data_IF_522980677357
#
_entry.id   IF_522980677357
#
_cell.length_a   1.000
_cell.length_b   1.000
_cell.length_c   1.000
_cell.angle_alpha   90.00
_cell.angle_beta   90.00
_cell.angle_gamma   90.00
#
_symmetry.space_group_name_H-M   'P 1'
#
loop_
_entity.id
_entity.type
_entity.pdbx_description
1 polymer ?
#
# COMPACT_ATOMS: atom_id res chain seq x y z
N UNK A 1 -31.43 19.77 1.55
CA UNK A 1 -30.85 18.90 1.30
C UNK A 1 -29.61 18.76 1.27
N UNK A 2 -28.90 17.75 2.09
CA UNK A 2 -27.64 17.41 1.85
C UNK A 2 -27.54 16.33 0.54
N UNK A 3 -26.77 17.23 -0.14
CA UNK A 3 -26.42 15.48 -1.87
C UNK A 3 -25.72 14.53 -1.48
N UNK A 4 -26.26 13.74 -1.39
CA UNK A 4 -26.13 12.27 -1.26
C UNK A 4 -24.78 12.26 -1.48
N UNK A 5 -23.68 12.24 -1.10
CA UNK A 5 -22.04 11.56 -1.70
C UNK A 5 -22.73 10.60 -2.14
N UNK A 6 -22.10 10.27 -3.25
CA UNK A 6 -21.94 8.49 -3.74
C UNK A 6 -20.37 8.03 -2.94
N UNK A 7 -20.77 6.82 -2.95
CA UNK A 7 -20.24 5.97 -2.33
C UNK A 7 -18.35 5.75 -3.14
N UNK A 8 -17.06 6.54 -2.61
CA UNK A 8 -16.07 6.66 -3.26
C UNK A 8 -15.64 4.99 -3.78
N UNK A 9 -15.29 4.65 -5.05
CA UNK A 9 -14.86 3.75 -5.35
C UNK A 9 -13.46 3.26 -5.61
N UNK A 10 -12.85 2.37 -5.15
CA UNK A 10 -11.20 2.05 -5.46
C UNK A 10 -11.11 0.57 -5.97
N UNK A 11 -10.58 0.57 -7.14
CA UNK A 11 -9.84 -0.45 -7.77
C UNK A 11 -8.86 -1.07 -6.92
N UNK A 12 -8.98 -1.83 -6.21
CA UNK A 12 -7.86 -2.60 -5.45
C UNK A 12 -6.90 -4.10 -6.52
N UNK A 13 -5.66 -3.81 -7.10
CA UNK A 13 -4.71 -4.28 -7.47
C UNK A 13 -3.80 -4.80 -6.75
N UNK A 14 -3.94 -6.49 -6.45
CA UNK A 14 -3.10 -6.93 -5.45
C UNK A 14 -3.44 -8.21 -5.25
N UNK A 15 -2.69 -9.20 -4.89
CA UNK A 15 -2.68 -10.73 -4.97
C UNK A 15 -3.92 -10.78 -3.94
N UNK A 16 -4.58 -12.53 -3.92
CA UNK A 16 -5.60 -12.49 -3.20
C UNK A 16 -4.95 -14.38 -2.16
N UNK A 17 -4.51 -14.08 -1.55
CA UNK A 17 -3.69 -15.20 -0.20
C UNK A 17 -4.90 -15.49 0.62
N UNK A 18 -5.18 -17.07 0.10
CA UNK A 18 -6.32 -17.21 0.80
C UNK A 18 -6.22 -17.60 2.70
N UNK A 19 -4.75 -17.17 2.92
CA UNK A 19 -4.25 -17.88 4.46
C UNK A 19 -3.27 -16.67 4.85
N UNK A 20 -3.30 -16.22 5.79
CA UNK A 20 -2.45 -15.17 6.40
C UNK A 20 -3.12 -13.56 6.06
N UNK A 21 -2.74 -12.93 6.69
CA UNK A 21 -3.49 -11.31 6.83
C UNK A 21 -2.73 -10.57 6.11
N UNK A 22 -2.71 -10.87 4.84
CA UNK A 22 -2.37 -9.57 3.61
C UNK A 22 -2.80 -9.17 2.48
N UNK A 23 -2.77 -8.54 1.50
CA UNK A 23 -3.05 -8.10 0.39
C UNK A 23 -4.54 -7.66 0.03
N UNK A 24 -5.49 -8.38 -0.72
CA UNK A 24 -6.94 -7.93 -0.95
C UNK A 24 -7.56 -8.53 0.68
N UNK A 25 -6.72 -9.75 0.78
CA UNK A 25 -7.81 -9.64 2.70
C UNK A 25 -7.56 -9.12 3.24
N UNK A 26 -6.68 -7.99 3.68
CA UNK A 26 -6.90 -6.92 3.85
C UNK A 26 -7.25 -5.12 3.94
N UNK A 27 -7.24 -5.26 2.63
CA UNK A 27 -7.89 -4.16 1.54
C UNK A 27 -9.12 -4.29 1.75
N UNK A 28 -10.12 -5.63 1.26
CA UNK A 28 -11.51 -5.42 1.31
C UNK A 28 -11.52 -5.12 2.41
N UNK A 29 -11.53 -5.82 3.62
CA UNK A 29 -12.67 -5.89 4.85
C UNK A 29 -12.37 -3.55 5.16
N UNK A 30 -10.82 -3.24 5.26
CA UNK A 30 -10.56 -2.39 5.60
C UNK A 30 -11.19 -1.17 4.92
N UNK A 31 -11.49 -1.17 3.81
CA UNK A 31 -11.62 -0.01 3.08
C UNK A 31 -13.74 0.07 3.09
N UNK A 32 -13.99 -1.32 3.04
CA UNK A 32 -15.71 -1.58 3.43
C UNK A 32 -15.89 -0.71 4.49
N UNK A 33 -15.04 -0.94 6.23
CA UNK A 33 -15.69 -0.51 6.77
C UNK A 33 -14.88 0.99 6.92
N UNK A 34 -14.12 1.64 6.39
CA UNK A 34 -13.99 2.71 6.02
C UNK A 34 -15.10 3.97 5.19
N UNK A 35 -16.13 3.08 4.59
CA UNK A 35 -17.50 3.57 3.62
C UNK A 35 -16.94 3.36 2.17
N UNK A 36 -15.98 2.58 2.16
CA UNK A 36 -15.01 2.92 0.78
C UNK A 36 -15.71 1.58 -0.61
N UNK A 37 -16.44 1.75 -1.45
CA UNK A 37 -16.50 0.67 -2.21
C UNK A 37 -15.16 -0.17 -2.43
N UNK A 38 -14.69 -0.96 -2.21
CA UNK A 38 -13.19 -1.92 -2.72
C UNK A 38 -13.79 -2.73 -3.92
N UNK A 39 -13.04 -2.92 -5.00
CA UNK A 39 -13.39 -3.43 -6.42
C UNK A 39 -12.16 -4.32 -6.09
N UNK A 40 -12.10 -5.58 -6.19
CA UNK A 40 -10.73 -6.50 -6.36
C UNK A 40 -10.39 -6.31 -7.86
N UNK A 41 -9.16 -6.65 -8.03
CA UNK A 41 -8.57 -7.09 -9.46
C UNK A 41 -7.24 -8.38 -9.04
N UNK A 42 -7.36 -9.25 -8.73
CA UNK A 42 -6.19 -10.03 -8.17
C UNK A 42 -5.17 -10.41 -9.27
N UNK A 43 -4.28 -10.06 -8.88
CA UNK A 43 -2.72 -10.33 -9.49
C UNK A 43 -2.57 -12.27 -10.01
N UNK A 44 -2.98 -12.37 -8.54
CA UNK A 44 -2.54 -13.75 -8.13
C UNK A 44 -3.59 -14.54 -7.16
N UNK A 45 -3.92 -15.66 -7.09
CA UNK A 45 -4.80 -16.63 -6.14
C UNK A 45 -3.72 -17.60 -5.60
N UNK A 46 -3.22 -16.79 -4.02
CA UNK A 46 -2.53 -18.00 -2.99
C UNK A 46 -3.42 -18.59 -2.61
N UNK A 47 -3.18 -19.76 -2.28
CA UNK A 47 -3.58 -20.48 -1.08
C UNK A 47 -3.27 -19.95 0.19
N UNK A 48 -1.63 -19.46 0.93
CA UNK A 48 -1.09 -19.02 1.63
C UNK A 48 0.07 -17.75 0.86
N UNK A 49 -0.01 -16.99 1.65
CA UNK A 49 1.14 -15.68 1.49
C UNK A 49 2.62 -16.72 1.41
N UNK A 50 3.28 -15.99 0.45
CA UNK A 50 5.21 -16.14 -0.02
C UNK A 50 5.59 -16.24 1.32
N UNK A 51 5.29 -16.18 2.46
CA UNK A 51 6.29 -16.26 3.44
C UNK A 51 6.10 -17.48 4.38
N UNK A 52 5.04 -18.28 3.78
CA UNK A 52 5.00 -19.75 4.43
C UNK A 52 5.85 -20.89 4.03
N UNK A 53 6.14 -21.78 4.19
CA UNK A 53 7.10 -22.37 3.28
C UNK A 53 6.26 -23.24 2.04
N UNK A 54 5.16 -23.83 1.81
CA UNK A 54 4.73 -24.47 1.66
C UNK A 54 3.19 -23.38 0.61
N UNK A 55 2.96 -23.08 -0.33
CA UNK A 55 1.82 -22.29 -0.94
C UNK A 55 1.86 -23.01 -2.40
N UNK A 56 0.72 -22.76 -2.87
CA UNK A 56 -0.13 -22.79 -4.06
C UNK A 56 -0.29 -21.30 -5.22
N UNK A 57 0.65 -21.33 -6.12
CA UNK A 57 0.41 -19.92 -6.86
C UNK A 57 -0.21 -20.15 -8.52
N UNK A 58 -0.95 -18.98 -8.08
CA UNK A 58 -1.71 -19.21 -9.47
C UNK A 58 -1.59 -17.83 -10.27
N UNK A 59 -0.71 -17.40 -10.78
CA UNK A 59 -0.53 -16.20 -11.64
C UNK A 59 -1.93 -15.81 -12.74
N UNK A 60 -2.34 -14.70 -11.97
CA UNK A 60 -3.36 -14.03 -13.64
C UNK A 60 -3.17 -13.17 -14.45
N UNK A 61 -1.40 -13.03 -14.51
CA UNK A 61 -1.24 -11.55 -15.36
C UNK A 61 -2.22 -12.33 -17.16
N UNK A 62 -2.52 -13.34 -17.42
CA UNK A 62 -3.37 -13.68 -19.21
C UNK A 62 -4.07 -12.96 -18.48
N UNK A 63 -4.89 -12.77 -17.34
CA UNK A 63 -6.34 -12.09 -17.28
C UNK A 63 -6.41 -10.75 -17.05
N UNK A 64 -5.45 -10.59 -16.76
CA UNK A 64 -5.93 -8.94 -16.33
C UNK A 64 -5.91 -7.93 -17.46
N UNK A 65 -5.75 -7.78 -18.52
CA UNK A 65 -5.99 -6.97 -20.41
C UNK A 65 -7.30 -7.34 -20.00
N UNK A 66 -8.21 -8.53 -19.97
CA UNK A 66 -9.56 -8.65 -19.91
C UNK A 66 -10.64 -8.24 -18.85
N UNK A 67 -9.63 -8.45 -17.57
CA UNK A 67 -10.50 -7.99 -16.68
C UNK A 67 -10.32 -6.77 -16.41
N UNK A 68 -9.41 -5.75 -17.25
CA UNK A 68 -9.46 -4.32 -17.03
C UNK A 68 -10.25 -3.31 -18.25
N UNK A 69 -10.37 -4.35 -19.34
CA UNK A 69 -11.12 -3.69 -20.36
C UNK A 69 -12.53 -4.14 -20.03
N UNK A 70 -12.96 -5.43 -19.36
CA UNK A 70 -14.30 -5.38 -18.52
C UNK A 70 -14.66 -4.26 -17.67
N UNK A 71 -13.53 -3.36 -17.24
CA UNK A 71 -14.62 -2.20 -16.16
C UNK A 71 -13.80 -0.54 -16.81
N UNK A 72 -13.66 -0.83 -18.72
CA UNK A 72 -13.35 0.09 -19.21
C UNK A 72 -14.75 1.30 -19.22
N UNK A 73 -15.67 1.05 -18.61
CA UNK A 73 -16.97 1.59 -18.46
C UNK A 73 -17.22 2.06 -17.20
N UNK A 74 -16.21 1.49 -16.37
CA UNK A 74 -16.34 2.15 -14.97
C UNK A 74 -15.56 3.38 -14.50
N UNK A 75 -16.23 4.18 -13.46
CA UNK A 75 -15.48 5.06 -12.93
C UNK A 75 -14.31 4.87 -11.58
N UNK A 76 -13.32 4.54 -11.21
CA UNK A 76 -12.94 4.97 -9.94
C UNK A 76 -12.72 6.41 -9.63
N UNK A 77 -12.33 6.56 -8.19
CA UNK A 77 -12.14 7.93 -7.64
C UNK A 77 -10.71 6.95 -7.60
N UNK A 78 -10.13 6.32 -6.68
CA UNK A 78 -8.44 5.84 -6.23
C UNK A 78 -8.47 4.65 -7.17
N UNK A 79 -7.06 4.23 -7.79
CA UNK A 79 -6.53 2.99 -8.11
C UNK A 79 -5.81 2.96 -6.95
N UNK A 80 -5.48 1.45 -6.21
CA UNK A 80 -4.35 1.26 -4.98
C UNK A 80 -4.11 -0.17 -5.90
N UNK A 81 -2.61 -0.22 -6.18
CA UNK A 81 -1.81 -1.71 -6.49
C UNK A 81 -0.88 -1.84 -5.45
N UNK A 82 -0.89 -2.86 -5.29
CA UNK A 82 0.19 -3.23 -4.27
C UNK A 82 0.93 -4.52 -5.38
N UNK A 83 1.13 -5.79 -4.84
CA UNK A 83 1.88 -6.66 -5.14
C UNK A 83 1.50 -6.81 -6.47
N UNK A 84 2.67 -6.66 -7.64
CA UNK A 84 3.17 -7.35 -9.07
C UNK A 84 4.07 -8.44 -9.18
N UNK A 85 3.78 -9.10 -9.44
CA UNK A 85 4.48 -10.56 -10.14
C UNK A 85 5.45 -11.08 -11.34
N UNK A 86 5.12 -9.71 -12.43
CA UNK A 86 5.82 -9.86 -13.75
C UNK A 86 5.54 -8.46 -13.81
N UNK A 87 6.48 -8.31 -15.21
CA UNK A 87 6.87 -6.77 -15.80
C UNK A 87 5.35 -6.91 -16.59
N UNK A 88 4.60 -8.02 -17.31
CA UNK A 88 3.82 -7.91 -17.71
C UNK A 88 2.59 -7.81 -16.91
N UNK A 89 2.39 -7.75 -15.77
CA UNK A 89 1.17 -7.42 -15.19
C UNK A 89 1.21 -5.78 -14.52
N UNK A 90 2.42 -5.34 -14.69
CA UNK A 90 3.04 -3.90 -14.16
C UNK A 90 2.79 -3.21 -15.97
N UNK A 91 2.84 -3.94 -17.00
CA UNK A 91 2.52 -3.25 -18.25
C UNK A 91 0.67 -3.36 -18.20
N UNK A 92 0.14 -4.28 -17.94
CA UNK A 92 -1.58 -4.52 -17.66
C UNK A 92 -2.37 -3.37 -16.83
N UNK A 93 -1.43 -3.12 -15.55
CA UNK A 93 -1.90 -2.06 -14.56
C UNK A 93 -1.55 -0.46 -15.20
N UNK A 94 -0.21 -0.29 -16.07
CA UNK A 94 -0.04 1.20 -16.53
C UNK A 94 -1.20 1.02 -17.47
N UNK A 95 -1.27 1.03 -18.28
CA UNK A 95 -2.29 0.83 -19.36
C UNK A 95 -3.89 1.23 -18.74
N UNK A 96 -4.26 0.33 -17.44
CA UNK A 96 -5.32 0.70 -16.49
C UNK A 96 -5.48 2.08 -16.22
N UNK A 97 -3.87 2.49 -15.62
CA UNK A 97 -3.98 3.87 -14.70
C UNK A 97 -4.01 4.80 -16.03
N UNK A 98 -3.98 4.77 -16.90
CA UNK A 98 -3.75 5.58 -18.44
C UNK A 98 -5.13 5.27 -18.66
N UNK A 99 -5.46 4.20 -19.06
CA UNK A 99 -7.38 4.17 -19.58
C UNK A 99 -8.37 5.36 -18.22
N UNK A 100 -8.23 4.81 -17.62
CA UNK A 100 -8.75 5.78 -15.94
C UNK A 100 -8.22 6.94 -15.80
N UNK A 101 -7.41 7.48 -16.28
CA UNK A 101 -7.19 9.32 -15.92
C UNK A 101 -7.77 9.72 -17.57
N UNK A 102 -7.54 9.28 -18.62
CA UNK A 102 -8.02 9.57 -19.65
C UNK A 102 -9.57 9.42 -19.59
N UNK A 103 -10.26 8.77 -18.85
CA UNK A 103 -11.97 8.98 -18.63
C UNK A 103 -12.20 9.48 -17.99
N UNK A 104 -11.26 9.86 -16.58
CA UNK A 104 -11.58 10.27 -15.34
C UNK A 104 -9.99 11.01 -14.66
N UNK A 105 -9.88 11.95 -15.17
CA UNK A 105 -8.44 13.15 -14.75
C UNK A 105 -8.55 13.36 -13.54
N UNK A 106 -9.50 13.05 -12.47
CA UNK A 106 -9.36 12.98 -10.97
C UNK A 106 -9.35 11.97 -10.35
N UNK A 107 -9.23 11.01 -10.91
CA UNK A 107 -9.38 9.50 -10.67
C UNK A 107 -7.28 9.75 -10.41
N UNK A 108 -7.05 8.87 -8.61
CA UNK A 108 -5.78 9.02 -8.24
C UNK A 108 -5.47 7.86 -7.88
N UNK A 109 -3.99 7.87 -7.99
CA UNK A 109 -3.48 5.77 -8.11
C UNK A 109 -2.58 6.13 -6.71
N UNK A 110 -2.58 5.00 -5.88
CA UNK A 110 -1.55 4.78 -4.38
C UNK A 110 -1.46 3.80 -5.09
N UNK A 111 0.47 3.60 -5.09
CA UNK A 111 0.79 2.56 -5.30
C UNK A 111 2.06 2.15 -4.23
N UNK A 112 1.80 1.13 -3.70
CA UNK A 112 2.42 0.46 -2.53
C UNK A 112 3.24 -0.72 -3.41
N UNK A 113 4.97 0.01 -3.46
CA UNK A 113 5.45 -0.83 -4.34
C UNK A 113 5.99 -2.18 -4.09
N UNK A 114 5.88 -2.98 -2.76
CA UNK A 114 6.28 -4.37 -2.48
C UNK A 114 6.91 -4.99 -3.82
N UNK A 115 8.52 -4.51 -2.82
CA UNK A 115 9.60 -4.86 -3.89
C UNK A 115 10.37 -6.00 -2.94
N UNK A 116 10.47 -5.84 -1.70
CA UNK A 116 11.33 -6.14 -0.59
C UNK A 116 11.68 -5.57 0.86
N UNK A 117 12.11 -6.52 1.56
CA UNK A 117 12.27 -6.00 3.57
C UNK A 117 13.44 -6.27 3.62
N UNK A 118 14.18 -5.33 4.90
CA UNK A 118 14.93 -5.27 5.46
C UNK A 118 16.34 -5.67 4.74
N UNK A 119 16.54 -4.92 3.58
CA UNK A 119 17.70 -4.86 2.49
C UNK A 119 17.29 -5.77 1.82
N UNK A 120 16.56 -6.81 1.75
CA UNK A 120 16.11 -7.76 0.66
C UNK A 120 15.03 -7.79 -0.73
N UNK A 121 15.67 -7.52 -1.76
CA UNK A 121 14.28 -7.94 -2.59
C UNK A 121 13.84 -9.20 -2.26
N UNK A 122 12.32 -9.56 -2.77
CA UNK A 122 11.65 -10.61 -2.70
C UNK A 122 12.09 -11.46 -3.63
N UNK A 123 12.43 -13.05 -3.60
CA UNK A 123 12.82 -14.22 -4.36
C UNK A 123 11.75 -13.88 -5.57
N UNK A 124 10.75 -13.53 -5.64
CA UNK A 124 9.91 -13.40 -6.97
C UNK A 124 10.64 -12.03 -7.94
N UNK A 125 11.21 -11.47 -7.45
CA UNK A 125 11.46 -9.77 -8.56
C UNK A 125 13.08 -10.46 -9.06
N UNK A 126 12.62 -9.64 -9.89
CA UNK A 126 13.73 -10.00 -11.11
C UNK A 126 14.38 -8.47 -11.27
N UNK A 127 15.46 -7.95 -11.36
CA UNK A 127 15.79 -6.46 -11.45
C UNK A 127 14.97 -5.76 -12.88
N UNK A 128 14.58 -6.81 -13.80
CA UNK A 128 13.73 -6.07 -15.13
C UNK A 128 12.34 -5.66 -14.23
N UNK A 129 11.69 -6.38 -13.39
CA UNK A 129 10.65 -6.12 -12.66
C UNK A 129 10.56 -4.87 -11.49
N UNK A 130 11.82 -4.82 -10.84
CA UNK A 130 12.12 -3.87 -10.16
C UNK A 130 12.29 -2.52 -10.98
N UNK A 131 12.90 -2.03 -12.43
CA UNK A 131 12.91 -1.22 -13.32
C UNK A 131 11.75 -0.77 -13.65
N UNK A 132 10.35 -1.97 -13.77
CA UNK A 132 9.44 -1.50 -14.34
C UNK A 132 8.54 -1.03 -13.28
N UNK A 133 8.66 -1.80 -12.04
CA UNK A 133 7.84 -0.80 -10.72
C UNK A 133 8.41 0.83 -10.26
N UNK A 134 9.64 0.95 -10.31
CA UNK A 134 10.23 1.93 -10.43
C UNK A 134 9.47 2.95 -11.93
N UNK A 135 9.41 2.43 -12.79
CA UNK A 135 8.44 3.54 -13.68
C UNK A 135 7.27 3.58 -13.87
N UNK A 136 5.99 2.84 -12.72
CA UNK A 136 4.93 2.31 -12.77
C UNK A 136 4.72 3.59 -11.34
N UNK A 137 5.81 3.53 -10.73
CA UNK A 137 5.74 4.40 -9.42
C UNK A 137 6.20 6.10 -10.08
N UNK A 138 6.71 6.45 -11.14
CA UNK A 138 6.63 7.43 -11.57
C UNK A 138 5.00 8.14 -12.06
N UNK A 139 4.18 7.25 -12.01
CA UNK A 139 3.10 7.72 -12.79
C UNK A 139 1.99 7.71 -11.34
N UNK A 140 2.47 7.13 -10.16
CA UNK A 140 1.63 7.31 -9.15
C UNK A 140 1.85 8.93 -8.32
N UNK A 141 -0.01 9.12 -7.89
CA UNK A 141 0.12 10.57 -7.06
C UNK A 141 0.51 10.51 -5.88
N UNK A 142 0.49 8.93 -5.43
CA UNK A 142 1.04 8.75 -4.17
C UNK A 142 1.19 7.51 -3.72
N UNK A 143 2.93 6.97 -3.52
CA UNK A 143 3.53 5.79 -3.24
C UNK A 143 3.78 5.80 -1.85
N UNK A 144 3.96 4.36 -1.21
CA UNK A 144 4.03 4.10 0.16
C UNK A 144 5.38 2.97 0.63
N UNK A 145 6.50 3.30 -0.40
CA UNK A 145 7.63 2.87 -0.06
C UNK A 145 8.20 2.38 1.64
N UNK A 146 8.43 1.41 2.06
CA UNK A 146 9.72 1.22 2.86
C UNK A 146 11.01 1.69 2.80
N UNK A 147 11.70 1.58 4.02
CA UNK A 147 13.16 2.04 3.20
C UNK A 147 13.76 1.06 2.32
N UNK A 148 14.04 -0.26 2.62
CA UNK A 148 13.91 -1.08 1.71
C UNK A 148 13.97 -0.33 0.09
N UNK A 149 12.57 -0.72 -0.03
CA UNK A 149 11.76 -0.25 -1.44
C UNK A 149 12.63 1.20 -2.02
N UNK A 150 11.95 1.78 -1.47
CA UNK A 150 12.62 3.95 -1.49
C UNK A 150 13.95 3.27 -1.47
N UNK A 151 14.94 2.51 -1.24
CA UNK A 151 16.40 2.35 -1.66
C UNK A 151 16.24 1.85 -2.84
N UNK A 152 15.73 0.72 -3.44
CA UNK A 152 15.44 0.21 -4.69
C UNK A 152 15.04 1.20 -5.82
N UNK A 153 13.80 1.51 -5.36
CA UNK A 153 13.54 2.52 -6.69
C UNK A 153 14.35 3.85 -6.85
N UNK A 154 15.04 4.01 -5.81
CA UNK A 154 16.24 5.34 -6.17
C UNK A 154 17.62 4.63 -6.72
N UNK A 155 17.87 4.05 -6.41
CA UNK A 155 19.48 3.14 -6.35
C UNK A 155 19.89 3.84 -5.24
N UNK A 156 19.88 3.70 -4.38
CA UNK A 156 20.67 4.31 -3.01
C UNK A 156 20.82 3.22 -2.08
N UNK A 157 22.05 2.48 -1.67
CA UNK A 157 22.45 2.01 -1.11
C UNK A 157 21.67 1.58 0.04
N UNK A 158 21.45 0.24 0.50
CA UNK A 158 20.37 0.49 1.97
C UNK A 158 21.63 0.13 2.98
N UNK A 159 21.18 1.05 4.13
CA UNK A 159 22.49 1.35 5.66
C UNK A 159 21.34 0.34 6.60
N UNK A 160 20.13 -0.06 6.32
CA UNK A 160 19.33 -0.04 7.71
C UNK A 160 17.64 0.66 7.89
N UNK A 161 16.83 0.48 8.23
CA UNK A 161 16.01 1.21 8.66
C UNK A 161 16.01 2.14 9.60
N UNK A 162 17.26 2.77 10.44
CA UNK A 162 17.22 3.51 11.15
C UNK A 162 17.85 4.57 10.25
N UNK A 163 17.35 6.07 9.83
CA UNK A 163 17.99 6.75 8.84
C UNK A 163 18.18 8.26 9.84
N UNK A 164 18.50 9.00 9.67
CA UNK A 164 18.79 10.59 10.23
C UNK A 164 18.08 11.12 9.51
N UNK A 165 17.32 12.61 9.79
CA UNK A 165 16.41 13.23 9.69
C UNK A 165 16.87 13.67 8.18
N UNK A 166 18.26 14.16 7.99
CA UNK A 166 18.91 14.53 6.60
C UNK A 166 19.22 13.30 5.54
N UNK A 167 19.52 12.20 5.93
CA UNK A 167 19.32 11.01 5.23
C UNK A 167 17.76 10.23 4.72
N UNK A 168 16.62 10.49 5.64
CA UNK A 168 15.10 10.93 5.07
C UNK A 168 14.92 11.60 4.76
N UNK A 169 15.06 12.84 4.50
CA UNK A 169 14.79 13.66 3.38
C UNK A 169 15.39 14.10 1.94
N UNK A 170 16.78 13.26 1.98
CA UNK A 170 17.47 13.18 0.93
C UNK A 170 17.00 11.74 0.06
N UNK A 171 16.76 10.62 0.86
CA UNK A 171 15.71 9.78 -0.12
C UNK A 171 14.61 9.93 -0.50
N UNK A 172 14.05 11.02 0.23
CA UNK A 172 12.55 11.21 -0.10
C UNK A 172 12.65 12.51 -1.11
N UNK A 173 13.95 13.07 -1.29
CA UNK A 173 14.24 14.24 -2.68
C UNK A 173 14.27 13.29 -3.45
N UNK A 174 14.74 11.92 -3.65
CA UNK A 174 15.08 11.31 -5.04
C UNK A 174 13.90 10.40 -5.36
N UNK A 175 13.38 10.30 -4.38
CA UNK A 175 11.55 9.77 -4.67
C UNK A 175 10.63 10.28 -5.47
N UNK A 176 10.89 12.10 -4.84
CA UNK A 176 9.72 12.81 -5.31
C UNK A 176 10.64 12.92 -6.90
N UNK A 177 11.96 12.85 -7.15
CA UNK A 177 12.53 13.36 -8.31
C UNK A 177 11.95 12.44 -9.53
N UNK A 178 11.55 11.19 -9.16
CA UNK A 178 11.17 10.22 -10.13
C UNK A 178 10.10 10.53 -10.44
N UNK A 179 9.30 11.23 -9.74
CA UNK A 179 7.94 11.77 -10.90
C UNK A 179 6.69 11.76 -9.98
N UNK A 180 6.69 10.87 -9.40
CA UNK A 180 5.23 11.01 -8.16
C UNK A 180 4.90 11.85 -8.01
N UNK A 181 3.50 11.96 -7.32
CA UNK A 181 2.99 13.77 -6.59
C UNK A 181 3.14 13.29 -5.37
N UNK A 182 3.70 12.62 -4.52
CA UNK A 182 3.90 12.42 -3.09
C UNK A 182 4.50 11.03 -2.75
N UNK A 183 5.05 10.86 -0.97
CA UNK A 183 5.58 9.77 -1.09
C UNK A 183 5.58 9.72 0.50
N UNK A 184 5.28 7.81 1.29
CA UNK A 184 4.97 8.48 2.78
C UNK A 184 6.19 7.15 2.78
N UNK A 185 7.60 7.41 3.07
CA UNK A 185 8.25 6.27 3.85
C UNK A 185 8.10 5.86 4.54
N UNK A 186 7.73 4.37 4.69
CA UNK A 186 7.19 3.69 5.59
C UNK A 186 8.14 2.96 6.55
N UNK A 187 8.29 2.91 7.98
CA UNK A 187 9.45 2.37 9.02
C UNK A 187 9.94 2.23 9.38
N UNK A 188 10.26 3.48 9.00
CA UNK A 188 11.86 4.49 9.69
C UNK A 188 12.08 4.02 11.22
N UNK A 189 13.14 3.33 11.91
CA UNK A 189 13.45 2.91 13.29
C UNK A 189 13.62 4.01 13.63
N UNK A 190 13.59 4.99 14.56
CA UNK A 190 13.55 5.69 16.01
C UNK A 190 13.76 5.26 17.00
N UNK A 191 14.84 4.10 17.68
CA UNK A 191 14.62 3.73 19.12
C UNK A 191 13.50 3.04 19.39
N UNK A 192 12.64 3.54 20.02
CA UNK A 192 11.20 2.49 20.57
C UNK A 192 10.62 3.49 19.83
N UNK A 193 10.62 3.96 18.77
CA UNK A 193 9.69 4.13 17.75
C UNK A 193 9.67 3.96 16.40
N UNK A 194 8.77 3.87 15.73
CA UNK A 194 8.92 4.09 14.38
C UNK A 194 8.17 5.11 13.47
N UNK A 195 8.72 6.03 12.91
CA UNK A 195 8.45 7.34 12.01
C UNK A 195 7.97 6.62 10.00
N UNK A 196 6.98 7.55 10.09
CA UNK A 196 6.87 7.55 8.87
C UNK A 196 6.86 9.07 8.07
N UNK A 197 7.69 9.10 7.13
CA UNK A 197 7.71 10.62 6.49
C UNK A 197 6.95 10.54 4.96
N UNK A 198 5.89 11.56 5.02
CA UNK A 198 5.34 12.31 4.41
C UNK A 198 5.83 13.21 3.69
N UNK A 199 6.33 13.50 2.36
CA UNK A 199 6.38 14.10 1.45
C UNK A 199 5.69 14.64 0.29
N UNK A 200 5.26 15.42 0.07
CA UNK A 200 4.22 16.31 -0.80
C UNK A 200 5.13 17.46 -1.56
N UNK A 201 4.89 18.29 -2.77
CA UNK A 201 4.96 19.57 -3.17
C UNK A 201 5.38 20.34 -2.03
N UNK A 202 6.59 20.57 -1.28
CA UNK A 202 7.06 21.58 -0.22
C UNK A 202 6.76 20.99 1.08
N UNK A 203 6.26 19.92 1.24
CA UNK A 203 5.68 19.78 2.83
C UNK A 203 6.85 18.40 2.70
N UNK A 204 7.38 18.45 4.57
CA UNK A 204 7.94 17.20 4.97
C UNK A 204 7.86 17.00 6.11
N UNK A 205 6.67 15.70 6.50
CA UNK A 205 6.23 15.77 8.07
C UNK A 205 6.47 14.31 8.64
N UNK A 206 7.30 14.43 9.74
CA UNK A 206 7.14 12.73 10.59
C UNK A 206 6.40 12.65 11.38
N UNK A 207 5.54 11.37 10.62
CA UNK A 207 4.52 10.50 11.85
C UNK A 207 4.62 9.83 12.85
N UNK A 208 5.09 9.83 14.13
CA UNK A 208 5.83 9.12 14.90
C UNK A 208 4.90 7.74 15.32
N UNK A 209 4.67 6.78 15.94
CA UNK A 209 4.37 6.27 16.72
C UNK A 209 5.31 4.70 17.29
N UNK A 210 4.60 4.17 18.28
CA UNK A 210 4.99 3.18 19.11
C UNK A 210 5.66 1.93 18.01
N UNK A 211 7.35 1.72 18.40
CA UNK A 211 7.30 -0.01 17.49
C UNK A 211 7.10 -1.13 18.97
N UNK A 212 6.61 -1.90 18.41
CA UNK A 212 6.57 -3.66 18.80
C UNK A 212 7.65 -3.88 18.74
N UNK A 213 7.90 -5.01 19.42
CA UNK A 213 9.09 -5.98 19.38
C UNK A 213 9.31 -6.90 18.28
N UNK A 214 7.28 -7.39 18.41
CA UNK A 214 7.36 -8.19 17.33
C UNK A 214 6.94 -7.81 15.76
N UNK A 215 7.78 -8.58 14.59
CA UNK A 215 7.20 -8.13 13.41
C UNK A 215 6.28 -9.06 12.95
N UNK A 216 5.64 -8.44 11.91
CA UNK A 216 4.11 -8.97 11.45
C UNK A 216 4.04 -9.24 10.03
N UNK A 217 3.86 -9.95 9.75
CA UNK A 217 3.90 -10.24 7.90
C UNK A 217 2.33 -8.77 7.81
N UNK A 218 1.98 -8.44 6.23
CA UNK A 218 0.85 -7.31 6.33
C UNK A 218 0.97 -6.34 7.08
N UNK A 219 1.65 -5.61 7.73
CA UNK A 219 2.12 -4.33 8.08
C UNK A 219 1.89 -3.22 7.05
N UNK A 220 2.73 -3.48 6.15
CA UNK A 220 2.50 -2.44 4.23
C UNK A 220 1.10 -2.55 3.52
N UNK A 221 -0.07 -3.67 4.18
CA UNK A 221 -1.08 -4.12 3.21
C UNK A 221 -1.96 -3.03 4.28
N UNK A 222 -1.81 -3.58 5.75
CA UNK A 222 -3.26 -2.49 6.44
C UNK A 222 -2.69 -1.14 6.56
N UNK A 223 -1.13 -0.58 6.48
CA UNK A 223 -0.84 0.93 6.37
C UNK A 223 -1.42 1.24 4.89
N UNK A 224 -1.25 0.74 3.58
CA UNK A 224 -1.46 1.54 2.43
C UNK A 224 -2.94 1.22 2.25
N UNK A 225 -4.10 0.43 2.87
CA UNK A 225 -5.28 0.03 2.97
C UNK A 225 -5.84 1.26 3.78
N UNK A 226 -5.52 1.35 4.72
CA UNK A 226 -6.50 2.66 5.48
C UNK A 226 -6.02 3.56 5.33
N UNK A 227 -4.54 4.14 4.36
CA UNK A 227 -4.23 5.49 3.94
C UNK A 227 -5.16 5.81 2.95
N UNK A 228 -5.58 4.52 1.86
CA UNK A 228 -5.90 4.51 0.61
C UNK A 228 -7.53 4.81 1.00
N UNK A 229 -8.30 4.55 2.15
CA UNK A 229 -9.70 4.67 2.40
C UNK A 229 -9.79 5.92 2.77
N UNK A 230 -8.95 6.44 4.14
CA UNK A 230 -8.33 8.04 4.26
C UNK A 230 -8.45 9.21 2.88
N UNK A 231 -7.84 9.08 1.82
CA UNK A 231 -7.66 9.88 0.79
C UNK A 231 -8.91 9.73 0.35
N UNK A 232 -9.58 7.94 -0.03
CA UNK A 232 -10.61 8.42 -0.76
C UNK A 232 -12.09 9.16 -0.22
N UNK A 233 -11.81 8.91 1.04
CA UNK A 233 -12.46 9.90 1.68
C UNK A 233 -12.50 11.59 1.88
N UNK A 234 -11.26 12.19 1.40
CA UNK A 234 -10.81 13.57 0.28
C UNK A 234 -9.87 13.96 2.27
N UNK A 235 -9.23 13.17 2.96
CA UNK A 235 -8.61 13.33 3.97
C UNK A 235 -7.03 13.97 3.63
N UNK A 236 -6.69 14.92 3.90
CA UNK A 236 -5.43 15.32 3.54
C UNK A 236 -4.39 14.05 3.75
N UNK A 237 -3.19 13.97 2.95
CA UNK A 237 -2.03 13.12 3.19
C UNK A 237 -1.77 12.93 4.32
N UNK A 238 -1.33 13.72 5.37
CA UNK A 238 -0.84 13.84 6.58
C UNK A 238 -1.84 13.48 7.16
N UNK A 239 -2.93 14.04 7.31
CA UNK A 239 -3.74 13.35 8.22
C UNK A 239 -4.33 11.77 8.07
N UNK A 240 -4.51 11.38 6.96
CA UNK A 240 -4.33 10.06 6.23
C UNK A 240 -3.21 9.12 6.78
N UNK A 241 -2.11 9.74 6.75
CA UNK A 241 -0.74 8.69 6.94
C UNK A 241 -0.86 8.50 8.75
N UNK A 242 -0.91 9.96 9.21
CA UNK A 242 -1.10 9.79 10.89
C UNK A 242 -2.30 8.52 11.09
N UNK A 243 -3.61 8.81 10.95
CA UNK A 243 -4.73 7.75 10.75
C UNK A 243 -4.19 6.41 10.57
N UNK A 244 -3.14 6.42 9.37
CA UNK A 244 -2.87 4.73 9.07
C UNK A 244 -2.00 4.25 9.99
N UNK A 245 -1.14 5.25 10.81
CA UNK A 245 0.05 4.93 11.42
C UNK A 245 -0.39 4.60 12.98
N UNK A 246 -1.00 5.15 13.28
CA UNK A 246 -1.77 5.02 14.86
C UNK A 246 -2.63 4.10 14.31
N UNK A 247 -3.26 3.64 13.52
CA UNK A 247 -4.44 2.27 13.64
C UNK A 247 -3.10 0.78 14.13
N UNK A 248 -2.41 1.19 13.00
CA UNK A 248 -1.54 0.34 12.27
C UNK A 248 -0.65 -0.11 13.87
N UNK A 249 -0.25 0.67 14.81
CA UNK A 249 0.47 0.68 15.75
C UNK A 249 -0.51 -0.11 17.08
N UNK A 250 -2.08 0.72 16.99
CA UNK A 250 -3.10 -0.20 18.08
C UNK A 250 -3.26 -1.61 17.60
N UNK A 251 -2.90 -2.20 16.35
CA UNK A 251 -3.41 -3.09 16.09
C UNK A 251 -2.19 -4.09 16.03
N UNK A 252 -0.93 -4.03 16.01
CA UNK A 252 0.54 -4.15 16.55
C UNK A 252 0.43 -4.71 17.84
N UNK A 253 0.44 -3.55 18.48
CA UNK A 253 0.12 -3.74 19.81
C UNK A 253 -0.81 -4.54 20.84
N UNK A 254 -1.94 -4.34 20.27
CA UNK A 254 -3.50 -5.66 20.28
C UNK A 254 -2.49 -6.77 20.13
N UNK A 255 -2.18 -7.48 18.77
CA UNK A 255 -1.65 -8.66 18.73
C UNK A 255 -0.27 -9.31 19.13
N UNK A 256 0.44 -8.08 19.56
CA UNK A 256 1.72 -8.60 20.15
C UNK A 256 1.46 -9.18 21.22
N UNK A 257 0.14 -9.03 22.00
CA UNK A 257 -0.60 -9.56 23.58
C UNK A 257 -1.13 -10.76 22.98
N UNK A 258 -1.25 -10.89 22.15
CA UNK A 258 -1.53 -12.28 21.61
C UNK A 258 -0.97 -13.58 21.21
N UNK A 259 -1.08 -14.94 21.75
CA UNK A 259 0.11 -16.27 20.96
C UNK A 259 -0.44 -16.63 19.80
N UNK A 260 -0.19 -16.15 18.71
CA UNK A 260 -0.61 -16.11 17.58
C UNK A 260 1.04 -16.26 16.97
N UNK A 261 0.85 -16.90 15.49
CA UNK A 261 2.42 -16.95 14.64
C UNK A 261 2.14 -15.39 13.91
N UNK A 262 3.59 -15.21 13.74
CA UNK A 262 3.57 -13.81 13.24
C UNK A 262 3.52 -13.99 12.18
N UNK A 263 3.75 -14.87 11.12
CA UNK A 263 3.14 -15.34 9.83
C UNK A 263 1.38 -15.12 9.37
N UNK A 264 0.85 -15.39 10.81
CA UNK A 264 -0.56 -15.26 9.94
C UNK A 264 -0.85 -13.41 9.88
N UNK A 265 0.47 -13.02 10.21
CA UNK A 265 -0.41 -11.21 10.36
C UNK A 265 -0.90 -10.96 11.13
N UNK A 266 -1.30 -9.65 11.33
CA UNK A 266 -1.45 -8.59 11.84
C UNK A 266 -3.58 -8.95 12.92
N UNK A 267 -3.84 -8.95 13.58
CA UNK A 267 -5.75 -9.37 14.25
C UNK A 267 -5.88 -8.26 14.54
N UNK A 268 -6.54 -7.78 12.83
CA UNK A 268 -7.05 -5.90 12.73
C UNK A 268 -8.38 -6.55 12.66
N UNK A 269 -9.13 -7.10 12.48
CA UNK A 269 -10.65 -8.00 13.00
C UNK A 269 -11.20 -7.14 13.74
N UNK A 270 -10.71 -7.74 15.37
CA UNK A 270 -11.35 -7.12 16.58
C UNK A 270 -11.41 -5.29 16.76
N UNK A 271 -10.60 -4.93 16.00
CA UNK A 271 -9.97 -3.44 15.98
C UNK A 271 -10.36 -2.64 14.50
N UNK A 272 -11.21 -3.02 13.62
CA UNK A 272 -11.68 -2.33 12.28
C UNK A 272 -12.61 -1.53 12.50
N UNK A 273 -13.92 -1.73 14.00
CA UNK A 273 -14.44 -0.69 13.81
C UNK A 273 -14.25 0.82 14.23
N UNK A 274 -12.93 0.81 14.53
CA UNK A 274 -12.21 1.66 14.93
C UNK A 274 -11.94 3.01 13.90
N UNK A 275 -12.01 2.42 12.67
CA UNK A 275 -11.68 3.01 11.43
C UNK A 275 -13.34 3.40 10.67
N UNK A 276 -14.20 2.80 12.00
CA UNK A 276 -15.94 3.36 10.92
C UNK A 276 -15.67 4.94 11.46
N UNK A 277 -16.44 5.73 10.44
CA UNK A 277 -16.83 7.32 10.17
C UNK A 277 -17.75 7.03 10.89
N UNK A 278 -18.83 8.05 11.35
CA UNK A 278 -19.71 7.92 12.20
C UNK A 278 -20.42 8.83 11.05
N UNK A 279 -21.14 8.35 10.12
CA UNK A 279 -21.59 9.03 8.55
C UNK A 279 -22.99 9.55 9.33
N UNK A 280 -23.47 8.90 10.12
CA UNK A 280 -24.99 9.02 11.14
C UNK A 280 -25.50 10.19 11.97
N UNK A 281 -24.81 11.03 12.16
CA UNK A 281 -24.58 12.19 13.52
C UNK A 281 -25.16 13.33 12.32
#
# INVERSE_FOLDING_TARGET
MKRMRRVPRVACINDLSGYGRCSLTVALPVLSVMGVQACPAPTAVLSMHTGFPDFTFTDLAGQLPDYFKSWSALDFDWIYSGFLGSVGQVASVREFFRMQREKNPACRILLDPVMGDDGRIYSTYTAALCDAVRELAAEADVITPNVTEACLLTGTPYKGETLHTDEAYALADRLMALGCGAAVITGIVRDEIICNLTCDKGTREFTAVHRTKRLFSGTGDLFASVLCGALAQGTPLSAATERAARFLSDVAQYTSEQSTDPMEGLLFEPLLLRLEEKYYE
#
